data_IF_385323334170
#
_entry.id   IF_385323334170
#
_cell.length_a   1.000
_cell.length_b   1.000
_cell.length_c   1.000
_cell.angle_alpha   90.00
_cell.angle_beta   90.00
_cell.angle_gamma   90.00
#
_symmetry.space_group_name_H-M   'P 1'
#
loop_
_entity.id
_entity.type
_entity.pdbx_description
1 polymer ?
#
# COMPACT_ATOMS: atom_id res chain seq x y z
N UNK A 1 9.81 -43.89 20.04
CA UNK A 1 8.96 -43.16 19.58
C UNK A 1 9.61 -42.34 18.04
N UNK A 2 8.69 -42.44 16.76
CA UNK A 2 9.59 -41.82 15.88
C UNK A 2 9.52 -40.36 15.90
N UNK A 3 10.62 -40.03 15.35
CA UNK A 3 10.94 -38.58 14.60
C UNK A 3 9.88 -38.25 13.98
N UNK A 4 9.13 -38.77 12.89
CA UNK A 4 8.24 -38.45 12.26
C UNK A 4 7.17 -38.38 13.12
N UNK A 5 6.59 -38.76 14.15
CA UNK A 5 5.61 -38.75 14.94
C UNK A 5 5.28 -37.38 15.48
N UNK A 6 6.59 -37.36 16.28
CA UNK A 6 6.86 -36.14 16.76
C UNK A 6 6.73 -34.51 16.10
N UNK A 7 7.47 -34.77 14.59
CA UNK A 7 7.27 -33.90 13.37
C UNK A 7 5.44 -33.18 13.34
N UNK A 8 4.87 -34.69 13.05
CA UNK A 8 3.80 -34.52 12.95
C UNK A 8 2.70 -34.09 13.77
N UNK A 9 2.56 -34.65 15.19
CA UNK A 9 2.05 -33.65 16.59
C UNK A 9 2.55 -32.35 16.71
N UNK A 10 3.60 -32.07 16.42
CA UNK A 10 4.04 -30.73 15.95
C UNK A 10 3.56 -29.51 14.98
N UNK A 11 3.47 -30.07 13.98
CA UNK A 11 2.58 -29.86 12.66
C UNK A 11 1.60 -29.52 13.14
N UNK A 12 0.60 -30.52 13.79
CA UNK A 12 -0.42 -30.38 14.27
C UNK A 12 -1.00 -29.44 15.54
N UNK A 13 0.11 -29.25 16.04
CA UNK A 13 0.25 -28.44 17.57
C UNK A 13 0.19 -27.01 17.19
N UNK A 14 0.93 -26.24 15.60
CA UNK A 14 1.37 -25.62 15.23
C UNK A 14 -0.19 -25.29 14.56
N UNK A 15 -0.62 -25.84 13.59
CA UNK A 15 -1.84 -25.69 13.13
C UNK A 15 -3.26 -25.23 14.10
N UNK A 16 -2.89 -26.36 15.18
CA UNK A 16 -4.22 -25.88 16.18
C UNK A 16 -3.92 -24.56 16.43
N UNK A 17 -2.59 -24.30 17.08
CA UNK A 17 -2.30 -23.03 17.31
C UNK A 17 -2.65 -21.93 16.23
N UNK A 18 -2.96 -21.68 15.24
CA UNK A 18 -3.84 -21.08 14.10
C UNK A 18 -5.37 -21.23 14.28
N UNK A 19 -6.40 -21.96 15.07
CA UNK A 19 -7.44 -21.46 14.85
C UNK A 19 -8.20 -20.03 15.07
N UNK A 20 -8.58 -19.76 13.93
CA UNK A 20 -8.93 -18.50 14.36
C UNK A 20 -10.26 -18.48 15.36
N UNK A 21 -10.40 -17.17 16.18
CA UNK A 21 -11.80 -17.06 16.61
C UNK A 21 -13.00 -17.14 15.56
N UNK A 22 -13.84 -17.57 15.75
CA UNK A 22 -14.92 -17.07 14.86
C UNK A 22 -14.99 -15.84 13.92
N UNK A 23 -14.89 -15.86 12.41
CA UNK A 23 -13.80 -14.92 12.12
C UNK A 23 -15.65 -14.05 11.48
N UNK A 24 -15.01 -12.47 11.81
CA UNK A 24 -16.47 -11.32 11.74
C UNK A 24 -16.25 -11.07 9.80
N UNK A 25 -14.86 -12.05 9.10
CA UNK A 25 -14.97 -11.98 7.56
C UNK A 25 -13.71 -10.85 8.03
N UNK A 26 -13.53 -10.01 8.67
CA UNK A 26 -12.68 -9.08 9.03
C UNK A 26 -11.15 -9.56 9.75
N UNK A 27 -10.44 -8.87 8.61
CA UNK A 27 -8.90 -9.22 9.54
C UNK A 27 -8.20 -7.95 10.21
N UNK A 28 -8.79 -7.09 9.86
CA UNK A 28 -8.61 -5.73 10.84
C UNK A 28 -9.42 -4.76 10.90
N UNK A 29 -9.98 -4.27 12.41
CA UNK A 29 -11.29 -3.36 12.75
C UNK A 29 -10.63 -2.33 13.26
N UNK A 30 -10.58 -1.26 13.09
CA UNK A 30 -10.55 -0.33 14.01
C UNK A 30 -11.37 0.69 14.14
N UNK A 31 -11.68 1.66 15.57
CA UNK A 31 -12.65 2.32 15.68
C UNK A 31 -12.29 3.76 16.17
N UNK A 32 -12.17 4.70 15.60
CA UNK A 32 -12.30 6.24 16.44
C UNK A 32 -10.77 6.14 16.82
N UNK A 33 -9.64 5.60 16.48
CA UNK A 33 -8.37 5.86 16.50
C UNK A 33 -7.76 7.35 16.82
N UNK A 34 -7.42 7.42 17.95
CA UNK A 34 -6.77 8.92 18.30
C UNK A 34 -5.57 8.58 18.79
N UNK A 35 -4.41 9.04 18.01
CA UNK A 35 -2.87 9.11 18.74
C UNK A 35 -2.75 10.96 19.00
N UNK A 36 -1.73 11.30 19.72
CA UNK A 36 -0.68 12.04 19.81
C UNK A 36 0.34 12.41 20.28
N UNK A 37 1.92 12.61 19.74
CA UNK A 37 2.88 12.94 20.33
C UNK A 37 3.23 14.33 20.89
N UNK A 38 3.59 14.53 21.93
CA UNK A 38 3.46 15.66 22.76
C UNK A 38 1.83 16.23 22.41
N UNK A 39 2.31 17.42 21.88
CA UNK A 39 1.00 18.39 21.79
C UNK A 39 0.56 18.41 19.94
N UNK A 40 1.36 17.67 19.48
CA UNK A 40 0.63 17.33 17.84
C UNK A 40 -0.24 16.16 17.72
N UNK A 41 -1.74 16.22 17.59
CA UNK A 41 -2.12 15.25 17.18
C UNK A 41 -2.28 14.35 16.10
N UNK A 42 -1.56 13.04 15.79
CA UNK A 42 -1.55 12.66 14.77
C UNK A 42 -2.00 11.52 14.19
N UNK A 43 -3.25 11.30 15.26
CA UNK A 43 -4.23 10.58 14.59
C UNK A 43 -5.87 11.26 15.10
N UNK A 44 -6.36 11.43 14.13
CA UNK A 44 -7.82 12.20 14.57
C UNK A 44 -9.14 11.61 15.20
N UNK A 45 -9.66 10.10 14.95
CA UNK A 45 -10.42 9.39 15.50
C UNK A 45 -10.36 8.74 14.20
N UNK A 46 -9.47 7.61 14.13
CA UNK A 46 -9.41 6.68 12.28
C UNK A 46 -10.18 5.53 12.74
N UNK A 47 -11.03 5.11 11.25
CA UNK A 47 -11.95 4.16 11.55
C UNK A 47 -11.12 3.09 10.21
N UNK A 48 -11.36 1.85 10.43
CA UNK A 48 -10.60 0.96 9.33
C UNK A 48 -11.53 -0.56 9.40
N UNK A 49 -11.89 -0.96 8.42
CA UNK A 49 -12.25 -2.15 7.86
C UNK A 49 -11.25 -2.93 6.92
N UNK A 50 -10.42 -3.89 7.33
CA UNK A 50 -9.95 -4.64 6.47
C UNK A 50 -10.24 -5.68 6.53
N UNK A 51 -11.01 -6.38 5.19
CA UNK A 51 -11.54 -8.20 5.12
C UNK A 51 -10.43 -8.89 5.24
N UNK A 52 -10.66 -10.21 5.35
CA UNK A 52 -9.76 -11.48 5.42
C UNK A 52 -9.39 -11.47 3.96
N UNK A 53 -7.70 -11.66 3.70
CA UNK A 53 -7.87 -12.07 2.46
C UNK A 53 -7.43 -10.95 1.29
N UNK A 54 -7.99 -10.08 1.81
CA UNK A 54 -7.62 -8.52 0.83
C UNK A 54 -6.07 -8.10 1.21
N UNK A 55 -5.59 -7.33 0.23
CA UNK A 55 -4.70 -6.11 -0.36
C UNK A 55 -5.92 -5.04 0.25
N UNK A 56 -5.38 -4.37 1.37
CA UNK A 56 -5.67 -3.00 1.96
C UNK A 56 -4.69 -2.36 1.92
N UNK A 57 -4.77 -1.00 0.84
CA UNK A 57 -3.98 0.21 0.84
C UNK A 57 -4.02 1.32 1.61
N UNK A 58 -3.36 1.67 2.62
CA UNK A 58 -3.56 3.19 3.31
C UNK A 58 -2.65 4.47 2.65
N UNK A 59 -3.11 4.86 2.00
CA UNK A 59 -2.50 6.23 1.00
C UNK A 59 -2.39 7.57 1.63
N UNK A 60 -1.38 8.10 1.39
CA UNK A 60 -1.64 9.11 1.70
C UNK A 60 -0.09 10.33 1.98
N UNK A 61 0.01 11.31 2.10
CA UNK A 61 1.48 12.47 2.10
C UNK A 61 2.59 11.75 3.09
N UNK A 62 3.69 11.76 3.57
CA UNK A 62 4.48 11.66 4.46
C UNK A 62 4.01 12.60 5.85
N UNK A 63 4.37 12.23 6.88
CA UNK A 63 3.37 12.69 8.23
C UNK A 63 1.69 12.70 8.26
N UNK A 64 1.21 11.63 7.66
CA UNK A 64 -0.74 11.91 7.77
C UNK A 64 -0.97 10.83 8.48
N UNK A 65 0.23 10.24 9.23
CA UNK A 65 0.03 9.07 10.46
C UNK A 65 0.05 7.50 10.04
N UNK A 66 0.28 7.19 8.64
CA UNK A 66 0.00 6.12 8.23
C UNK A 66 1.15 5.10 9.24
N UNK A 67 2.71 5.26 9.31
CA UNK A 67 3.19 4.31 10.38
C UNK A 67 2.84 4.40 11.73
N UNK A 68 2.11 5.25 11.99
CA UNK A 68 1.39 5.45 13.11
C UNK A 68 0.39 4.41 13.30
N UNK A 69 -0.36 4.38 12.90
CA UNK A 69 -1.53 3.62 12.47
C UNK A 69 -0.84 2.00 12.14
N UNK A 70 -0.10 1.63 11.29
CA UNK A 70 1.00 0.07 11.07
C UNK A 70 1.56 -0.04 12.87
N UNK A 71 2.13 1.11 13.71
CA UNK A 71 2.62 0.60 14.80
C UNK A 71 1.71 0.34 16.42
N UNK A 72 0.34 0.63 15.63
CA UNK A 72 -0.65 0.73 16.73
C UNK A 72 -1.52 -0.70 16.61
N UNK A 73 -1.66 -1.15 15.16
CA UNK A 73 -2.39 -2.06 15.20
C UNK A 73 -1.19 -3.78 14.78
N UNK A 74 0.23 -3.29 14.84
CA UNK A 74 0.57 -4.20 15.05
C UNK A 74 1.73 -4.51 16.23
N UNK A 75 0.88 -3.36 17.51
CA UNK A 75 1.07 -3.50 18.92
C UNK A 75 2.33 -2.93 19.40
N UNK A 76 3.22 -2.51 18.64
CA UNK A 76 4.05 -1.31 19.07
C UNK A 76 4.04 -0.27 19.59
N UNK A 77 3.14 0.69 19.51
CA UNK A 77 2.55 1.86 20.66
C UNK A 77 1.01 1.40 20.50
N UNK A 78 0.85 2.07 21.79
CA UNK A 78 -0.25 2.30 22.18
C UNK A 78 -1.52 3.55 21.65
N UNK A 79 -2.37 3.53 20.83
CA UNK A 79 -3.75 4.51 20.74
C UNK A 79 -4.06 5.38 22.39
N UNK A 80 -4.13 6.39 22.33
CA UNK A 80 -4.61 7.27 23.25
C UNK A 80 -6.28 7.11 23.28
N UNK A 81 -7.00 6.82 22.10
CA UNK A 81 -8.00 6.57 22.21
C UNK A 81 -8.62 5.66 21.51
N UNK A 82 -10.03 5.01 21.40
CA UNK A 82 -10.41 4.11 20.00
C UNK A 82 -10.07 2.50 20.57
N UNK A 83 -10.40 2.09 19.51
CA UNK A 83 -10.59 0.37 19.39
C UNK A 83 -9.59 -0.49 18.46
N UNK A 84 -9.00 -1.08 18.54
CA UNK A 84 -8.19 -1.94 17.33
C UNK A 84 -8.13 -3.55 17.38
N UNK A 85 -8.81 -4.11 16.51
CA UNK A 85 -8.42 -5.68 16.50
C UNK A 85 -7.71 -6.09 15.32
N UNK A 86 -7.00 -7.13 15.90
CA UNK A 86 -6.09 -7.57 14.30
C UNK A 86 -6.38 -8.92 14.63
N UNK A 87 -7.00 -9.28 13.32
CA UNK A 87 -6.73 -11.28 13.45
C UNK A 87 -8.15 -11.80 14.38
N UNK A 88 -9.16 -10.78 14.67
CA UNK A 88 -10.16 -11.00 16.10
C UNK A 88 -9.78 -10.64 16.93
N UNK A 89 -8.17 -10.51 17.50
CA UNK A 89 -7.73 -10.02 18.64
C UNK A 89 -7.67 -9.05 19.03
N UNK A 90 -7.82 -8.34 20.69
CA UNK A 90 -7.48 -6.74 20.55
C UNK A 90 -6.58 -6.79 20.90
N UNK A 91 -5.58 -5.08 20.34
CA UNK A 91 -4.70 -4.95 20.43
C UNK A 91 -3.64 -4.47 21.28
N UNK A 92 -4.33 -4.67 22.85
CA UNK A 92 -3.72 -3.63 23.25
C UNK A 92 -3.84 -5.22 24.01
N UNK A 93 -5.19 -5.90 24.69
CA UNK A 93 -5.48 -7.19 26.17
C UNK A 93 -4.72 -8.26 25.25
N UNK A 94 -4.65 -8.45 24.19
CA UNK A 94 -4.57 -9.74 23.33
C UNK A 94 -3.39 -9.51 22.52
N UNK A 95 -2.65 -8.70 22.70
CA UNK A 95 -1.23 -8.53 22.20
C UNK A 95 0.16 -8.96 21.44
N UNK A 96 -0.36 -10.61 22.92
CA UNK A 96 0.69 -11.97 22.49
C UNK A 96 -0.05 -12.56 21.55
N UNK A 97 -1.05 -12.26 21.09
CA UNK A 97 -2.16 -13.05 20.28
C UNK A 97 -1.76 -12.46 18.86
N UNK A 98 -1.94 -11.46 18.96
CA UNK A 98 -1.71 -10.35 17.62
C UNK A 98 -0.50 -11.10 17.07
N UNK A 99 0.85 -10.42 17.94
CA UNK A 99 2.24 -10.89 17.50
C UNK A 99 2.58 -12.20 17.45
N UNK A 100 1.98 -12.86 17.40
CA UNK A 100 1.88 -14.34 16.85
C UNK A 100 1.05 -14.77 15.20
N UNK A 101 0.58 -13.72 15.01
CA UNK A 101 -0.63 -13.98 13.22
C UNK A 101 -0.57 -12.63 12.57
N UNK A 102 0.11 -11.64 13.32
CA UNK A 102 1.29 -10.66 12.28
C UNK A 102 2.82 -11.11 11.80
N UNK A 103 2.95 -10.15 10.65
CA UNK A 103 4.32 -10.02 10.39
C UNK A 103 4.08 -8.25 9.81
N UNK A 104 5.39 -7.86 10.66
CA UNK A 104 5.34 -6.29 9.94
C UNK A 104 6.86 -6.24 9.55
N UNK A 105 7.04 -5.85 7.93
CA UNK A 105 8.59 -5.20 7.30
C UNK A 105 7.87 -3.78 7.03
N UNK A 106 8.62 -3.05 7.76
CA UNK A 106 9.59 -1.41 7.81
C UNK A 106 10.37 -1.22 7.10
N UNK A 107 10.40 0.13 6.97
CA UNK A 107 11.77 1.08 5.79
C UNK A 107 12.82 0.07 6.01
N UNK A 108 13.45 -0.08 6.97
CA UNK A 108 14.73 -0.96 7.06
C UNK A 108 14.59 -3.03 6.95
N UNK A 109 15.35 -3.06 6.58
CA UNK A 109 14.96 -4.62 6.46
C UNK A 109 15.70 -5.27 7.36
N UNK A 110 15.17 -6.52 8.66
CA UNK A 110 15.72 -6.97 9.68
C UNK A 110 16.62 -7.98 9.50
N UNK A 111 17.34 -7.85 8.21
CA UNK A 111 18.16 -9.10 8.01
C UNK A 111 19.65 -8.53 8.62
N UNK A 112 19.91 -9.60 8.93
CA UNK A 112 21.50 -9.96 9.40
C UNK A 112 22.11 -9.86 7.68
N UNK A 113 23.42 -8.50 7.43
CA UNK A 113 24.13 -8.61 6.22
C UNK A 113 25.20 -9.43 6.47
N UNK A 114 25.56 -9.87 7.54
CA UNK A 114 26.88 -10.96 7.56
C UNK A 114 26.40 -12.01 7.49
N UNK A 115 25.39 -12.92 7.39
CA UNK A 115 24.58 -13.88 7.18
C UNK A 115 24.51 -13.99 5.85
N UNK A 116 23.97 -15.26 5.57
CA UNK A 116 23.31 -15.90 4.12
C UNK A 116 21.73 -16.04 4.31
N UNK A 117 21.63 -15.55 2.78
CA UNK A 117 19.62 -15.51 3.13
C UNK A 117 19.39 -16.85 3.93
N UNK A 118 19.61 -18.03 3.69
CA UNK A 118 19.38 -19.65 4.03
C UNK A 118 19.53 -19.15 5.73
N UNK A 119 20.40 -18.37 6.88
CA UNK A 119 20.88 -18.74 7.53
C UNK A 119 19.53 -17.76 8.36
N UNK A 120 19.49 -16.12 7.67
CA UNK A 120 18.57 -15.27 7.64
C UNK A 120 17.07 -15.95 8.34
N UNK A 121 16.55 -16.70 7.00
CA UNK A 121 15.51 -17.65 7.15
C UNK A 121 15.25 -18.70 8.57
N UNK A 122 16.62 -19.27 8.37
CA UNK A 122 16.73 -20.33 9.31
C UNK A 122 16.85 -19.55 10.83
N UNK A 123 16.77 -18.48 11.07
CA UNK A 123 17.01 -17.58 12.32
C UNK A 123 15.53 -17.22 12.38
N UNK A 124 15.10 -16.78 11.47
CA UNK A 124 13.52 -16.20 11.65
C UNK A 124 12.54 -17.08 11.98
N UNK A 125 12.85 -18.45 11.48
CA UNK A 125 12.33 -19.63 11.62
C UNK A 125 12.21 -19.71 13.18
N UNK A 126 13.36 -20.38 13.84
CA UNK A 126 13.77 -20.24 15.50
C UNK A 126 13.10 -19.23 16.19
N UNK A 127 13.17 -17.86 15.82
CA UNK A 127 12.71 -16.53 16.44
C UNK A 127 10.88 -17.49 16.60
N UNK A 128 10.52 -17.72 15.59
CA UNK A 128 9.00 -18.08 15.39
C UNK A 128 8.60 -19.85 16.29
N UNK A 129 9.95 -20.04 16.97
CA UNK A 129 9.93 -21.38 17.46
C UNK A 129 9.12 -22.81 16.52
N UNK A 130 9.70 -22.38 15.05
CA UNK A 130 9.79 -23.60 14.71
C UNK A 130 10.67 -24.83 14.74
N UNK A 131 10.36 -25.92 15.16
CA UNK A 131 11.49 -27.26 14.80
C UNK A 131 12.55 -26.87 14.16
N UNK A 132 13.67 -27.35 14.59
CA UNK A 132 14.66 -27.10 13.48
C UNK A 132 14.83 -27.56 11.62
N UNK A 133 14.32 -28.76 11.87
CA UNK A 133 13.39 -29.53 10.57
C UNK A 133 12.91 -28.70 10.07
N UNK A 134 11.73 -28.51 9.98
CA UNK A 134 10.97 -27.35 9.63
C UNK A 134 10.92 -25.95 8.94
N UNK A 135 11.99 -25.82 9.96
CA UNK A 135 12.50 -24.15 9.84
C UNK A 135 13.86 -24.21 8.42
N UNK A 136 14.23 -25.36 8.75
CA UNK A 136 15.10 -25.33 7.16
C UNK A 136 14.14 -25.84 5.89
N UNK A 137 13.15 -26.73 6.23
CA UNK A 137 12.23 -26.51 4.79
C UNK A 137 11.70 -25.50 4.21
N UNK A 138 11.42 -24.83 5.38
CA UNK A 138 10.80 -23.26 4.82
C UNK A 138 11.31 -22.51 4.63
N UNK A 139 12.82 -22.42 5.15
CA UNK A 139 13.39 -21.70 4.37
C UNK A 139 13.86 -21.79 3.19
N UNK A 140 14.16 -23.02 3.00
CA UNK A 140 14.27 -23.26 1.38
C UNK A 140 12.91 -22.93 0.32
N UNK A 141 11.99 -23.49 1.17
CA UNK A 141 10.60 -22.96 0.17
C UNK A 141 10.05 -21.73 -0.26
N UNK A 142 10.66 -21.03 0.79
CA UNK A 142 10.54 -19.68 0.88
C UNK A 142 12.06 -18.84 0.04
N UNK A 143 12.93 -19.42 -0.19
CA UNK A 143 13.85 -18.84 -1.18
C UNK A 143 13.68 -19.11 -2.66
N UNK A 144 13.08 -20.32 -2.44
CA UNK A 144 12.58 -20.51 -4.14
C UNK A 144 11.16 -19.88 -4.49
N UNK A 145 10.59 -19.51 -3.40
CA UNK A 145 9.19 -18.59 -3.87
C UNK A 145 8.97 -17.21 -4.34
N UNK A 146 10.88 -16.95 -3.58
CA UNK A 146 10.92 -15.66 -3.89
C UNK A 146 12.27 -15.19 -5.09
N UNK A 147 12.22 -16.60 -5.63
CA UNK A 147 13.74 -16.21 -6.54
C UNK A 147 14.43 -15.89 -5.97
N UNK A 148 15.20 -16.96 -4.91
CA UNK A 148 16.36 -16.09 -3.88
C UNK A 148 17.04 -17.66 -4.31
N UNK A 149 17.17 -19.19 -4.92
CA UNK A 149 17.41 -19.93 -4.67
C UNK A 149 18.85 -20.28 -5.13
N UNK A 150 19.32 -19.28 -6.19
CA UNK A 150 20.77 -19.00 -6.15
C UNK A 150 21.76 -18.56 -5.33
N UNK A 151 21.22 -17.28 -5.13
CA UNK A 151 22.00 -16.61 -3.92
C UNK A 151 21.61 -16.81 -2.58
N UNK A 152 20.53 -18.07 -1.98
CA UNK A 152 20.65 -18.61 -0.90
C UNK A 152 22.04 -18.64 0.25
N UNK A 153 22.72 -18.82 -0.42
CA UNK A 153 24.37 -19.23 0.09
C UNK A 153 24.94 -18.17 0.12
N UNK A 154 24.52 -16.96 -0.77
CA UNK A 154 25.67 -15.96 -0.40
C UNK A 154 25.26 -14.89 0.65
N UNK A 155 25.66 -14.51 1.23
CA UNK A 155 25.60 -13.00 2.27
C UNK A 155 24.73 -12.00 1.95
N UNK A 156 23.62 -11.97 3.03
CA UNK A 156 22.71 -10.46 2.19
C UNK A 156 23.52 -9.34 2.18
N UNK A 157 24.60 -8.54 2.52
CA UNK A 157 25.41 -7.81 2.63
C UNK A 157 26.23 -7.78 0.64
N UNK A 158 25.61 -8.99 -0.18
CA UNK A 158 26.22 -8.49 -1.17
C UNK A 158 24.77 -9.09 -2.07
N UNK A 159 23.80 -8.40 -1.63
CA UNK A 159 22.21 -8.64 -2.27
C UNK A 159 22.06 -7.18 -3.00
N UNK A 160 21.63 -7.05 -4.11
CA UNK A 160 20.90 -5.71 -4.28
C UNK A 160 19.79 -5.47 -3.47
N UNK A 161 19.24 -4.23 -3.55
CA UNK A 161 17.95 -3.95 -2.59
C UNK A 161 17.04 -4.26 -3.03
N UNK A 162 16.68 -5.02 -4.39
CA UNK A 162 15.65 -5.29 -4.49
C UNK A 162 16.00 -6.85 -4.11
N UNK A 163 16.93 -7.73 -4.00
CA UNK A 163 17.30 -9.22 -3.62
C UNK A 163 17.07 -9.18 -2.33
N UNK A 164 17.85 -7.96 -1.19
CA UNK A 164 17.21 -7.64 -0.13
C UNK A 164 15.82 -7.48 0.65
N UNK A 165 15.43 -6.97 -0.36
CA UNK A 165 13.28 -6.71 -0.18
C UNK A 165 13.08 -7.53 -0.35
N UNK A 166 13.24 -9.18 -1.38
CA UNK A 166 12.17 -9.99 -1.89
C UNK A 166 12.68 -10.90 -0.25
N UNK A 167 14.04 -11.02 0.15
CA UNK A 167 14.42 -11.65 1.44
C UNK A 167 13.88 -11.57 2.23
N UNK A 168 13.79 -10.12 2.61
CA UNK A 168 12.64 -9.61 3.73
C UNK A 168 11.15 -10.12 3.95
N UNK A 169 10.43 -9.71 2.79
CA UNK A 169 9.41 -10.21 2.48
C UNK A 169 9.66 -11.43 2.68
N UNK A 170 10.44 -12.50 2.64
CA UNK A 170 10.44 -13.90 2.98
C UNK A 170 10.97 -14.20 4.23
N UNK A 171 11.09 -13.66 5.03
CA UNK A 171 11.42 -13.77 6.29
C UNK A 171 10.11 -13.27 7.10
N UNK A 172 9.49 -12.50 6.66
CA UNK A 172 8.23 -12.16 7.24
C UNK A 172 7.13 -12.91 7.03
N UNK A 173 7.21 -14.23 5.92
CA UNK A 173 6.29 -15.40 5.91
C UNK A 173 6.77 -16.78 6.94
N UNK A 174 8.03 -16.94 7.21
CA UNK A 174 8.25 -17.78 7.94
C UNK A 174 7.47 -18.37 9.05
N UNK A 175 7.04 -17.49 10.16
CA UNK A 175 5.91 -17.40 11.02
C UNK A 175 4.58 -18.33 10.56
N UNK A 176 3.91 -17.86 9.09
CA UNK A 176 2.74 -18.12 8.87
C UNK A 176 2.02 -17.11 9.12
N UNK A 177 2.23 -15.38 8.83
CA UNK A 177 1.22 -14.54 9.68
C UNK A 177 -0.16 -14.92 9.16
N UNK A 178 -1.10 -14.58 9.49
CA UNK A 178 -2.53 -14.40 9.04
C UNK A 178 -2.62 -12.67 8.55
N UNK A 179 -2.12 -11.92 8.71
CA UNK A 179 -1.58 -10.26 8.15
C UNK A 179 -0.39 -10.04 8.24
N UNK A 180 0.34 -9.24 7.08
CA UNK A 180 1.08 -8.58 6.85
C UNK A 180 1.12 -7.52 7.11
N UNK A 181 1.94 -6.10 7.58
CA UNK A 181 1.79 -5.27 7.14
C UNK A 181 2.97 -4.91 6.41
N UNK A 182 3.17 -3.90 5.45
CA UNK A 182 4.67 -3.56 4.75
C UNK A 182 3.98 -2.16 4.83
N UNK A 183 5.32 -1.12 5.28
CA UNK A 183 5.26 -0.21 5.65
C UNK A 183 6.14 0.56 4.61
N UNK A 184 5.60 1.33 3.67
CA UNK A 184 6.54 1.60 2.47
C UNK A 184 7.37 0.43 1.66
N UNK A 185 6.24 -0.15 1.27
CA UNK A 185 7.22 -1.71 0.60
C UNK A 185 7.99 -0.77 -0.70
N UNK A 186 7.75 -0.34 -1.33
CA UNK A 186 8.69 0.09 -2.74
C UNK A 186 9.72 1.30 -2.55
N UNK A 187 9.59 1.73 -1.54
CA UNK A 187 10.49 3.07 -1.42
C UNK A 187 11.93 3.20 -1.42
N UNK A 188 12.67 3.64 -2.40
CA UNK A 188 13.74 3.36 -3.17
C UNK A 188 14.26 2.08 -3.57
N UNK A 189 13.40 1.73 -4.44
CA UNK A 189 13.24 0.72 -5.34
C UNK A 189 13.37 1.13 -6.88
N UNK A 190 14.09 0.67 -7.54
CA UNK A 190 14.02 1.34 -9.02
C UNK A 190 13.18 0.70 -9.70
N UNK A 191 12.58 1.13 -10.46
CA UNK A 191 11.23 0.38 -11.19
C UNK A 191 11.10 -1.29 -11.14
N UNK A 192 12.26 -1.72 -11.68
CA UNK A 192 12.27 -3.29 -12.10
C UNK A 192 12.14 -3.99 -10.99
N UNK A 193 13.00 -3.42 -9.87
CA UNK A 193 12.77 -4.18 -8.63
C UNK A 193 11.65 -4.13 -8.05
N UNK A 194 10.85 -2.56 -8.23
CA UNK A 194 9.31 -2.17 -7.89
C UNK A 194 8.34 -3.02 -8.14
N UNK A 195 8.38 -3.81 -9.56
CA UNK A 195 7.54 -4.57 -10.19
C UNK A 195 7.86 -5.75 -9.80
N UNK A 196 9.02 -6.04 -9.45
CA UNK A 196 9.21 -7.64 -8.93
C UNK A 196 8.58 -7.85 -7.37
N UNK A 197 8.68 -6.63 -6.53
CA UNK A 197 7.93 -7.01 -5.59
C UNK A 197 6.45 -6.94 -5.58
N UNK A 198 5.68 -6.27 -6.27
CA UNK A 198 4.27 -5.87 -6.84
C UNK A 198 3.85 -7.74 -6.96
N UNK A 199 4.70 -8.19 -8.07
CA UNK A 199 4.33 -9.29 -8.28
C UNK A 199 4.33 -10.46 -7.02
N UNK A 200 4.99 -10.05 -6.24
CA UNK A 200 5.31 -11.34 -5.30
C UNK A 200 4.11 -10.66 -4.17
N UNK A 201 3.73 -9.52 -4.08
CA UNK A 201 2.62 -9.03 -3.07
C UNK A 201 1.44 -9.57 -3.75
N UNK A 202 1.48 -10.09 -5.02
CA UNK A 202 0.02 -10.25 -5.72
C UNK A 202 0.18 -11.72 -5.53
N UNK A 203 1.27 -12.06 -5.40
CA UNK A 203 1.03 -13.76 -5.34
C UNK A 203 1.22 -14.36 -3.48
N UNK A 204 1.11 -13.45 -3.17
CA UNK A 204 0.64 -13.52 -1.60
C UNK A 204 -0.38 -13.12 -1.10
N UNK A 205 -1.01 -12.25 -1.60
CA UNK A 205 -2.76 -12.20 -1.63
C UNK A 205 -3.63 -13.23 -2.38
N UNK A 206 -2.79 -13.92 -3.30
CA UNK A 206 -3.59 -15.20 -3.80
C UNK A 206 -3.20 -16.19 -2.95
N UNK A 207 -2.89 -16.47 -2.23
CA UNK A 207 -2.34 -17.43 -1.14
C UNK A 207 -3.56 -17.67 0.02
N UNK A 208 -4.33 -16.15 -0.05
CA UNK A 208 -5.24 -15.90 1.12
C UNK A 208 -4.60 -15.02 2.48
N UNK A 209 -3.49 -14.71 2.21
CA UNK A 209 -3.28 -13.62 3.11
C UNK A 209 -3.47 -12.65 3.35
N UNK A 210 -3.66 -12.00 4.31
CA UNK A 210 -4.29 -10.36 4.18
C UNK A 210 -3.23 -9.56 4.07
N UNK A 211 -3.25 -8.30 3.56
CA UNK A 211 -2.07 -7.43 3.38
C UNK A 211 -2.30 -5.96 3.62
N UNK A 212 -1.68 -5.43 4.61
CA UNK A 212 -2.10 -4.21 4.85
C UNK A 212 -0.47 -3.52 4.21
N UNK A 213 -0.77 -2.39 3.55
CA UNK A 213 0.11 -1.53 3.28
C UNK A 213 -0.03 -0.43 2.89
N UNK A 214 1.21 0.28 3.57
CA UNK A 214 0.97 1.97 3.11
C UNK A 214 1.91 2.16 2.16
N UNK A 215 1.55 3.39 1.31
CA UNK A 215 2.08 3.87 0.77
C UNK A 215 1.85 5.50 -0.01
N UNK A 216 2.89 6.02 -0.04
CA UNK A 216 2.62 7.51 -1.02
C UNK A 216 2.59 7.65 -2.49
N UNK A 217 3.13 6.40 -3.25
CA UNK A 217 2.97 5.77 -5.02
C UNK A 217 1.45 5.31 -5.03
N UNK A 218 0.49 6.27 -5.90
CA UNK A 218 -0.58 6.60 -6.11
C UNK A 218 -0.77 4.78 -7.12
N UNK A 219 0.40 4.64 -7.90
CA UNK A 219 0.58 3.75 -8.91
C UNK A 219 0.27 2.38 -7.96
N UNK A 220 1.00 2.09 -7.46
CA UNK A 220 1.07 0.88 -6.13
C UNK A 220 -0.18 0.55 -5.30
N UNK A 221 -0.70 1.78 -4.94
CA UNK A 221 -2.10 1.50 -4.39
C UNK A 221 -3.20 1.08 -5.49
N UNK A 222 -3.16 1.67 -7.06
CA UNK A 222 -3.68 1.66 -8.08
C UNK A 222 -3.93 -0.15 -8.26
N UNK A 223 -2.57 -0.73 -8.29
CA UNK A 223 -2.35 -1.70 -9.09
C UNK A 223 -2.46 -2.57 -7.95
N UNK A 224 -2.29 -2.75 -6.84
CA UNK A 224 -1.92 -3.60 -5.77
C UNK A 224 -3.35 -4.19 -5.01
N UNK A 225 -4.34 -2.68 -4.50
CA UNK A 225 -4.98 -2.93 -3.83
C UNK A 225 -6.36 -3.20 -4.29
N UNK A 226 -7.41 -4.26 -3.24
CA UNK A 226 -8.42 -4.31 -3.25
C UNK A 226 -9.45 -3.50 -2.79
N UNK A 227 -8.94 -2.50 -1.88
CA UNK A 227 -9.56 -1.01 -1.08
C UNK A 227 -8.67 -0.44 -0.78
N UNK A 228 -8.33 1.03 -0.88
CA UNK A 228 -7.71 2.08 -0.35
C UNK A 228 -8.34 2.80 0.44
N UNK A 229 -7.53 3.45 1.69
CA UNK A 229 -8.42 4.25 2.47
C UNK A 229 -7.41 5.79 2.09
N UNK A 230 -7.48 6.45 1.75
CA UNK A 230 -6.87 7.96 1.93
C UNK A 230 -7.02 8.28 3.23
N UNK A 231 -6.03 8.50 3.51
CA UNK A 231 -5.51 9.26 4.68
C UNK A 231 -4.88 10.40 4.51
N UNK A 232 -5.61 11.65 5.52
CA UNK A 232 -4.47 13.41 5.20
C UNK A 232 -5.20 13.47 6.71
N UNK A 233 -3.73 14.84 6.91
CA UNK A 233 -4.07 14.59 8.30
C UNK A 233 -4.24 14.43 9.62
N UNK A 234 -4.30 12.45 9.61
CA UNK A 234 -4.41 11.73 10.40
C UNK A 234 -6.08 11.35 10.67
N UNK A 235 -7.08 11.83 9.48
CA UNK A 235 -8.40 10.98 9.35
C UNK A 235 -8.36 10.41 8.05
N UNK A 236 -9.01 9.28 7.72
CA UNK A 236 -9.75 8.86 6.16
C UNK A 236 -10.87 10.17 5.88
N UNK A 237 -9.88 10.40 4.39
CA UNK A 237 -10.96 11.09 3.78
C UNK A 237 -11.83 10.78 2.54
N UNK A 238 -11.39 9.39 2.68
CA UNK A 238 -11.90 8.55 1.19
C UNK A 238 -11.68 7.20 1.36
N UNK A 239 -12.42 6.08 1.36
CA UNK A 239 -12.57 4.28 1.25
C UNK A 239 -12.91 4.33 -0.01
N UNK A 240 -12.39 3.18 -0.88
CA UNK A 240 -13.27 2.25 -1.78
C UNK A 240 -12.24 1.55 -2.62
N UNK A 241 -12.52 1.13 -3.31
CA UNK A 241 -11.64 0.34 -4.51
C UNK A 241 -11.66 1.59 -5.58
N UNK A 242 -10.29 1.67 -6.29
CA UNK A 242 -9.44 2.44 -6.77
C UNK A 242 -11.10 2.86 -8.10
N UNK A 243 -11.53 2.27 -8.81
CA UNK A 243 -12.50 2.48 -9.13
C UNK A 243 -13.50 3.49 -8.58
N UNK A 244 -13.99 3.20 -7.58
CA UNK A 244 -15.00 3.78 -6.82
C UNK A 244 -14.11 5.09 -6.55
N UNK A 245 -13.40 5.18 -6.08
CA UNK A 245 -12.68 6.37 -5.55
C UNK A 245 -12.41 7.56 -7.19
N UNK A 246 -11.75 6.86 -8.33
CA UNK A 246 -11.85 7.41 -9.64
C UNK A 246 -12.95 8.47 -10.22
N UNK A 247 -14.17 7.37 -9.97
CA UNK A 247 -15.59 8.10 -10.05
C UNK A 247 -16.10 8.80 -9.24
N UNK A 248 -15.68 9.05 -8.18
CA UNK A 248 -15.91 10.54 -7.16
C UNK A 248 -15.10 11.28 -7.39
N UNK A 249 -14.08 11.67 -8.61
CA UNK A 249 -13.57 12.63 -9.11
C UNK A 249 -14.17 12.70 -10.56
N UNK A 250 -14.41 14.17 -11.71
CA UNK A 250 -14.58 13.62 -13.05
C UNK A 250 -13.79 12.32 -13.75
N UNK A 251 -15.29 10.89 -13.97
CA UNK A 251 -14.48 9.70 -14.69
C UNK A 251 -13.59 9.78 -15.60
N UNK A 252 -13.62 10.98 -16.34
CA UNK A 252 -12.74 11.49 -17.49
C UNK A 252 -12.44 13.20 -17.78
N UNK A 253 -11.40 13.49 -17.78
CA UNK A 253 -10.62 14.71 -18.27
C UNK A 253 -10.29 14.75 -19.44
N UNK A 254 -10.73 16.00 -20.01
CA UNK A 254 -10.08 16.37 -21.59
C UNK A 254 -8.82 17.35 -21.40
N UNK A 255 -7.84 16.65 -21.80
CA UNK A 255 -6.35 17.40 -21.59
C UNK A 255 -6.28 18.60 -22.70
N UNK A 256 -6.49 19.63 -22.97
CA UNK A 256 -6.13 21.33 -23.66
C UNK A 256 -4.56 21.18 -23.50
N UNK A 257 -3.88 20.96 -25.03
CA UNK A 257 -2.83 21.50 -24.72
C UNK A 257 -2.32 22.56 -25.68
N UNK A 258 -1.95 24.15 -25.03
CA UNK A 258 -2.04 25.02 -25.68
C UNK A 258 -0.28 25.23 -26.80
N UNK A 259 -0.20 25.83 -28.11
CA UNK A 259 0.57 26.29 -28.13
C UNK A 259 1.51 27.28 -27.29
N UNK A 260 0.82 27.86 -27.03
CA UNK A 260 1.51 29.48 -25.60
C UNK A 260 0.83 28.99 -24.46
N UNK A 261 1.83 30.06 -23.91
CA UNK A 261 1.44 30.24 -22.07
C UNK A 261 0.18 31.60 -22.29
N UNK A 262 0.75 32.20 -23.35
CA UNK A 262 -0.87 33.25 -23.45
C UNK A 262 -2.25 32.34 -23.85
N UNK A 263 -2.08 31.72 -24.74
CA UNK A 263 -3.08 30.55 -24.88
C UNK A 263 -3.94 30.05 -23.57
N UNK A 264 -2.88 29.23 -23.19
CA UNK A 264 -3.10 28.50 -21.74
C UNK A 264 -3.90 29.60 -20.83
N UNK A 265 -3.61 30.38 -20.76
CA UNK A 265 -3.96 31.91 -19.78
C UNK A 265 -5.40 32.33 -20.58
N UNK A 266 -5.57 32.48 -22.07
CA UNK A 266 -6.65 32.42 -22.52
C UNK A 266 -8.09 31.21 -22.14
N UNK A 267 -7.51 30.16 -22.47
CA UNK A 267 -8.59 29.28 -22.06
C UNK A 267 -8.14 28.91 -20.75
N UNK A 268 -7.60 29.13 -19.58
CA UNK A 268 -7.81 28.88 -18.50
C UNK A 268 -9.03 29.83 -17.63
N UNK A 269 -8.82 31.38 -18.46
CA UNK A 269 -9.59 32.31 -17.97
C UNK A 269 -11.05 31.75 -18.51
N UNK A 270 -11.49 31.64 -19.60
CA UNK A 270 -12.67 30.96 -20.34
C UNK A 270 -13.17 30.29 -19.49
N UNK A 271 -12.54 28.50 -19.39
CA UNK A 271 -13.16 27.84 -18.51
C UNK A 271 -13.82 28.05 -17.02
N UNK A 272 -12.55 29.03 -16.19
CA UNK A 272 -12.90 29.38 -14.91
C UNK A 272 -12.55 28.18 -13.96
N UNK A 273 -14.18 28.11 -13.04
CA UNK A 273 -13.74 27.15 -12.53
C UNK A 273 -14.19 25.60 -12.55
N UNK A 274 -14.28 25.91 -13.71
CA UNK A 274 -14.12 24.07 -14.66
C UNK A 274 -12.58 23.20 -15.44
N UNK A 275 -11.93 24.18 -14.64
CA UNK A 275 -10.27 23.65 -14.97
C UNK A 275 -10.43 22.71 -14.10
N UNK A 276 -9.80 21.77 -13.64
CA UNK A 276 -10.13 20.63 -13.00
C UNK A 276 -8.50 20.19 -12.96
N UNK A 277 -7.55 21.17 -13.94
CA UNK A 277 -6.28 20.49 -14.23
C UNK A 277 -5.48 21.94 -14.78
N UNK A 278 -4.08 21.99 -13.88
CA UNK A 278 -3.55 22.78 -15.07
C UNK A 278 -2.21 22.49 -14.73
N UNK A 279 -1.16 22.25 -16.01
CA UNK A 279 0.16 22.70 -15.91
C UNK A 279 1.00 23.48 -16.70
N UNK A 280 1.30 24.80 -16.16
CA UNK A 280 2.16 25.29 -16.94
C UNK A 280 3.41 24.95 -17.65
N UNK A 281 4.00 24.16 -17.39
CA UNK A 281 5.59 23.23 -17.76
C UNK A 281 5.22 22.76 -19.47
N UNK A 282 3.99 22.21 -19.58
CA UNK A 282 3.34 21.32 -20.71
C UNK A 282 2.26 22.07 -21.17
N UNK A 283 2.24 23.32 -20.74
CA UNK A 283 1.14 24.12 -21.07
C UNK A 283 -0.42 23.44 -21.71
N UNK A 284 -0.38 22.89 -20.71
CA UNK A 284 -2.05 22.24 -20.81
C UNK A 284 -2.81 22.38 -19.66
N UNK A 285 -3.98 22.31 -20.11
CA UNK A 285 -5.43 22.65 -18.91
C UNK A 285 -6.54 21.31 -18.94
N UNK A 286 -6.56 20.91 -18.31
CA UNK A 286 -7.76 20.19 -17.71
C UNK A 286 -9.12 20.13 -17.87
N UNK A 287 -10.59 19.56 -18.69
CA UNK A 287 -11.17 20.12 -18.66
C UNK A 287 -12.45 18.58 -17.83
N UNK A 288 -13.35 18.39 -17.06
CA UNK A 288 -14.07 17.43 -16.97
C UNK A 288 -15.06 17.45 -18.43
N UNK A 289 -15.15 16.07 -18.72
CA UNK A 289 -15.82 15.31 -19.93
C UNK A 289 -16.09 13.34 -19.64
N UNK A 290 -17.43 13.08 -20.30
CA UNK A 290 -17.72 11.89 -20.41
C UNK A 290 -16.69 10.68 -20.99
N UNK A 291 -16.32 11.84 -21.48
CA UNK A 291 -15.28 11.27 -22.65
C UNK A 291 -16.56 10.99 -24.12
N UNK A 292 -17.26 11.17 -24.24
CA UNK A 292 -17.84 11.05 -25.68
C UNK A 292 -17.36 11.85 -26.76
N UNK A 293 -17.88 11.36 -27.94
CA UNK A 293 -17.08 12.21 -29.49
C UNK A 293 -17.81 13.15 -29.05
N UNK A 294 -19.24 13.11 -28.89
CA UNK A 294 -20.04 14.48 -29.37
C UNK A 294 -19.67 15.26 -28.03
N UNK A 295 -19.17 15.43 -26.66
CA UNK A 295 -18.90 16.13 -25.79
C UNK A 295 -17.71 16.78 -25.97
N UNK A 296 -16.83 15.77 -26.26
CA UNK A 296 -15.24 16.15 -26.83
C UNK A 296 -15.60 17.35 -27.96
N UNK A 297 -16.37 16.42 -29.00
CA UNK A 297 -15.98 17.86 -29.66
C UNK A 297 -17.17 19.38 -29.25
N UNK A 298 -18.09 19.13 -28.41
CA UNK A 298 -18.85 20.51 -28.33
C UNK A 298 -17.91 21.31 -27.35
N UNK A 299 -17.14 20.50 -26.48
CA UNK A 299 -16.22 21.59 -25.39
C UNK A 299 -14.74 22.03 -26.19
N UNK A 300 -14.23 21.55 -27.43
CA UNK A 300 -12.89 21.79 -28.79
C UNK A 300 -14.44 23.46 -29.55
N UNK A 301 -14.98 23.27 -29.97
CA UNK A 301 -15.76 24.13 -30.41
C UNK A 301 -16.34 24.90 -29.90
N UNK A 302 -16.35 25.21 -28.53
CA UNK A 302 -16.91 25.94 -27.49
C UNK A 302 -15.93 26.80 -27.14
N UNK A 303 -14.51 26.32 -27.00
CA UNK A 303 -13.24 26.92 -26.35
C UNK A 303 -12.68 27.58 -27.64
N UNK A 304 -12.12 26.91 -28.37
CA UNK A 304 -11.59 27.47 -29.07
C UNK A 304 -12.06 27.47 -30.58
N UNK A 305 -13.37 28.12 -31.35
CA UNK A 305 -13.92 28.41 -32.04
C UNK A 305 -12.68 28.45 -33.58
N UNK A 306 -11.71 29.32 -33.07
CA UNK A 306 -11.46 30.01 -34.24
C UNK A 306 -9.56 28.98 -34.35
N UNK A 307 -10.23 27.41 -33.66
CA UNK A 307 -8.99 27.05 -33.69
C UNK A 307 -7.61 26.97 -34.23
N UNK A 308 -7.37 28.15 -33.07
CA UNK A 308 -5.81 28.90 -32.61
C UNK A 308 -5.40 28.81 -30.98
N UNK A 309 -5.84 28.37 -29.88
CA UNK A 309 -5.85 28.00 -28.71
C UNK A 309 -5.24 26.71 -28.35
N UNK A 310 -5.92 25.77 -29.31
CA UNK A 310 -5.63 24.53 -28.64
C UNK A 310 -4.72 23.91 -29.43
N UNK A 311 -3.31 23.04 -29.91
CA UNK A 311 -2.73 22.85 -30.75
C UNK A 311 -2.81 21.05 -30.47
N UNK A 312 -3.06 20.31 -29.35
CA UNK A 312 -3.22 18.98 -29.20
C UNK A 312 -4.54 18.68 -27.92
N UNK A 313 -5.27 17.74 -27.94
CA UNK A 313 -5.87 17.33 -27.22
C UNK A 313 -5.91 15.79 -26.54
N UNK A 314 -6.22 15.62 -25.69
CA UNK A 314 -6.24 14.18 -25.08
C UNK A 314 -7.56 13.90 -23.86
N UNK A 315 -8.37 12.74 -24.81
CA UNK A 315 -9.07 12.20 -23.32
C UNK A 315 -8.59 11.27 -22.06
N UNK A 316 -8.89 11.88 -21.08
CA UNK A 316 -7.53 10.64 -20.15
C UNK A 316 -8.62 10.41 -19.20
N UNK A 317 -8.90 9.16 -18.79
CA UNK A 317 -9.35 8.79 -17.30
C UNK A 317 -8.58 9.00 -16.44
N UNK A 318 -9.30 9.03 -15.22
CA UNK A 318 -9.32 10.25 -13.80
C UNK A 318 -7.81 8.80 -13.15
N UNK A 319 -6.95 9.74 -12.51
CA UNK A 319 -6.14 8.65 -12.41
C UNK A 319 -6.05 9.40 -10.70
N UNK A 320 -5.89 8.24 -10.19
CA UNK A 320 -6.03 8.27 -8.24
C UNK A 320 -4.73 9.15 -8.35
N UNK A 321 -4.50 10.06 -8.81
CA UNK A 321 -3.49 11.43 -8.39
C UNK A 321 -4.34 12.39 -8.55
N UNK A 322 -5.41 12.42 -9.38
CA UNK A 322 -6.54 13.46 -9.53
C UNK A 322 -7.61 13.32 -8.46
N UNK A 323 -7.87 12.20 -7.77
CA UNK A 323 -8.30 12.05 -6.52
C UNK A 323 -7.57 12.26 -5.23
N UNK A 324 -6.10 11.96 -4.86
CA UNK A 324 -5.69 13.04 -4.42
C UNK A 324 -5.90 14.50 -4.12
N UNK A 325 -5.92 15.07 -4.95
CA UNK A 325 -5.15 16.13 -5.09
C UNK A 325 -6.51 17.02 -4.72
N UNK A 326 -8.08 16.41 -5.19
CA UNK A 326 -8.99 16.97 -4.89
C UNK A 326 -9.26 16.71 -3.69
N UNK A 327 -9.09 15.67 -2.89
CA UNK A 327 -9.54 15.65 -1.72
C UNK A 327 -8.82 15.76 -0.52
N UNK A 328 -7.58 16.30 -1.12
CA UNK A 328 -6.47 16.88 0.03
C UNK A 328 -6.20 17.99 0.22
N UNK A 329 -6.65 19.33 -1.31
CA UNK A 329 -6.68 20.31 -1.27
C UNK A 329 -5.60 20.54 -1.82
N UNK A 330 -4.41 19.64 -1.87
CA UNK A 330 -3.16 20.46 -2.09
C UNK A 330 -3.03 20.35 -3.68
N UNK A 331 -4.27 20.56 -4.53
CA UNK A 331 -3.55 21.49 -5.79
C UNK A 331 -3.38 22.69 -5.89
N UNK A 332 -2.66 23.14 -5.04
CA UNK A 332 -2.21 24.62 -5.51
C UNK A 332 -0.64 24.66 -5.12
N UNK A 333 0.04 23.61 -4.41
CA UNK A 333 1.13 23.66 -4.40
C UNK A 333 1.98 23.22 -5.34
N UNK A 334 2.32 22.20 -6.08
CA UNK A 334 3.07 21.22 -7.00
C UNK A 334 3.52 22.11 -8.03
N UNK A 335 3.43 23.65 -8.15
CA UNK A 335 3.76 23.87 -9.29
C UNK A 335 5.54 24.79 -8.54
N UNK A 336 6.22 24.39 -8.01
CA UNK A 336 7.79 24.73 -7.36
C UNK A 336 8.79 23.49 -6.95
N UNK A 337 8.88 22.98 -7.96
CA UNK A 337 10.75 22.33 -7.76
C UNK A 337 10.67 21.80 -9.10
#
# INVERSE_FOLDING_TARGET
MNENQQTVREMARVAAMNERPASTGLAIEASGLVKSYRDVRVLGGVDLRVPDGSVFALLGPNGAGKTTIVRILSTLTRADGGLARVAGFDVVRDRHQVRRRISLTGQFAALDEAQTGAENLRMMGRLARLPRAVARQRAAGLLEQFDLTAAGRRRVGTYSGGMRRRLDLAASLVGRPSVIFLDEPSTGLDPQSRQGLWQVIEGLAASGVTIFLTTQYLEEADRLADRIAVLDAGQVVAEGTAAELKQRVAARRLDLTCPTQAALDQVSRYLGDRVVYRDPVRLTAGVATDGSAAQVRALLDEIDPDRCLIAAFAVRDATLDDVFLTLTGHAKETAHV
#
